data_IF_462979896401
#
_entry.id   IF_462979896401
#
_cell.length_a   1.000
_cell.length_b   1.000
_cell.length_c   1.000
_cell.angle_alpha   90.00
_cell.angle_beta   90.00
_cell.angle_gamma   90.00
#
_symmetry.space_group_name_H-M   'P 1'
#
loop_
_entity.id
_entity.type
_entity.pdbx_description
1 polymer ?
2 water ?
#
# COMPACT_ATOMS: atom_id res chain seq x y z
N UNK A 1 18.10 -19.66 19.77
CA UNK A 1 19.19 -19.23 18.86
C UNK A 1 18.59 -18.19 17.95
N UNK A 2 19.08 -18.15 16.72
CA UNK A 2 18.57 -17.13 15.81
C UNK A 2 17.73 -17.82 14.76
N UNK A 3 16.71 -17.12 14.39
CA UNK A 3 15.84 -17.55 13.35
C UNK A 3 16.56 -17.53 11.99
N UNK A 4 16.07 -18.32 11.05
CA UNK A 4 16.69 -18.34 9.71
C UNK A 4 16.32 -17.11 8.87
N UNK A 5 15.11 -16.63 9.09
CA UNK A 5 14.59 -15.41 8.47
C UNK A 5 13.43 -14.86 9.26
N UNK A 6 13.06 -13.60 9.00
CA UNK A 6 11.85 -12.97 9.53
C UNK A 6 11.11 -12.30 8.39
N UNK A 7 10.45 -13.10 7.54
CA UNK A 7 9.96 -12.58 6.26
C UNK A 7 8.98 -11.42 6.37
N UNK A 8 8.18 -11.34 7.45
CA UNK A 8 7.19 -10.35 7.57
C UNK A 8 7.57 -9.12 8.44
N UNK A 9 8.86 -8.94 8.68
CA UNK A 9 9.30 -7.86 9.57
C UNK A 9 8.78 -6.49 9.07
N UNK A 10 8.92 -6.20 7.79
CA UNK A 10 8.52 -4.91 7.25
C UNK A 10 7.00 -4.66 7.40
N UNK A 11 6.20 -5.66 7.07
CA UNK A 11 4.76 -5.55 7.23
C UNK A 11 4.36 -5.39 8.70
N UNK A 12 5.00 -6.15 9.57
CA UNK A 12 4.85 -5.97 11.00
C UNK A 12 5.12 -4.55 11.46
N UNK A 13 6.15 -3.93 10.94
CA UNK A 13 6.55 -2.62 11.35
C UNK A 13 5.53 -1.55 10.87
N UNK A 14 4.97 -1.77 9.69
CA UNK A 14 3.87 -0.94 9.19
C UNK A 14 2.60 -1.13 10.05
N UNK A 15 2.26 -2.38 10.38
CA UNK A 15 1.03 -2.65 11.17
C UNK A 15 1.13 -2.15 12.61
N UNK A 16 2.34 -2.14 13.17
CA UNK A 16 2.60 -1.69 14.53
C UNK A 16 2.30 -0.22 14.79
N UNK A 17 2.21 0.57 13.75
CA UNK A 17 1.81 1.92 13.88
C UNK A 17 0.38 2.19 13.52
N UNK A 18 -0.40 1.16 13.28
CA UNK A 18 -1.77 1.37 12.90
C UNK A 18 -2.59 1.22 14.15
N UNK A 19 -3.89 1.31 14.02
CA UNK A 19 -4.79 1.21 15.17
C UNK A 19 -5.80 0.10 14.95
N UNK A 20 -6.38 -0.36 16.04
CA UNK A 20 -7.22 -1.53 16.03
C UNK A 20 -8.43 -1.38 15.07
N UNK A 21 -9.01 -0.18 15.08
CA UNK A 21 -10.14 0.13 14.23
C UNK A 21 -9.82 0.25 12.74
N UNK A 22 -8.56 0.33 12.36
CA UNK A 22 -8.21 0.17 10.96
C UNK A 22 -8.48 -1.29 10.43
N UNK A 23 -8.49 -2.26 11.34
CA UNK A 23 -8.76 -3.67 11.02
C UNK A 23 -10.18 -4.12 11.38
N UNK A 24 -10.70 -3.68 12.51
CA UNK A 24 -11.99 -4.21 13.00
C UNK A 24 -13.18 -3.79 12.19
N UNK A 25 -13.04 -2.71 11.42
CA UNK A 25 -14.09 -2.28 10.48
C UNK A 25 -14.38 -3.22 9.29
N UNK A 26 -13.49 -4.18 9.03
CA UNK A 26 -13.63 -5.17 7.94
C UNK A 26 -13.82 -6.58 8.55
N UNK A 27 -14.89 -7.32 8.18
CA UNK A 27 -15.19 -8.52 8.91
C UNK A 27 -14.11 -9.60 8.87
N UNK A 28 -13.55 -9.85 7.70
CA UNK A 28 -12.58 -10.89 7.59
C UNK A 28 -11.26 -10.49 8.27
N UNK A 29 -10.84 -9.25 8.05
CA UNK A 29 -9.63 -8.74 8.68
C UNK A 29 -9.77 -8.82 10.23
N UNK A 30 -10.94 -8.43 10.75
CA UNK A 30 -11.18 -8.49 12.19
C UNK A 30 -10.95 -9.92 12.75
N UNK A 31 -11.55 -10.90 12.09
CA UNK A 31 -11.32 -12.29 12.41
C UNK A 31 -9.86 -12.71 12.32
N UNK A 32 -9.16 -12.23 11.28
CA UNK A 32 -7.72 -12.52 11.15
C UNK A 32 -6.89 -12.22 12.40
N UNK A 33 -7.10 -11.05 12.99
CA UNK A 33 -6.33 -10.66 14.17
C UNK A 33 -7.01 -11.02 15.50
N UNK A 34 -8.08 -11.80 15.43
CA UNK A 34 -8.77 -12.28 16.65
C UNK A 34 -8.21 -13.67 17.17
N UNK A 35 -7.37 -14.29 16.37
CA UNK A 35 -6.45 -15.33 16.81
C UNK A 35 -5.11 -14.62 17.19
N UNK A 36 -4.49 -14.98 18.29
CA UNK A 36 -4.82 -16.15 19.11
C UNK A 36 -5.60 -15.86 20.42
N UNK A 37 -6.03 -14.65 20.65
CA UNK A 37 -6.60 -14.28 21.93
C UNK A 37 -8.07 -14.41 22.07
N UNK A 38 -8.78 -14.63 20.97
CA UNK A 38 -10.24 -14.63 21.02
C UNK A 38 -10.82 -13.24 21.09
N UNK A 39 -10.01 -12.25 20.73
CA UNK A 39 -10.45 -10.90 20.46
C UNK A 39 -9.38 -10.21 19.55
N UNK A 40 -9.82 -9.23 18.75
CA UNK A 40 -8.93 -8.54 17.85
C UNK A 40 -7.81 -7.90 18.65
N UNK A 41 -6.55 -8.09 18.24
CA UNK A 41 -5.40 -7.46 18.93
C UNK A 41 -4.20 -7.25 17.99
N UNK A 42 -3.54 -6.10 18.17
CA UNK A 42 -2.30 -5.77 17.58
C UNK A 42 -1.11 -5.91 18.54
N UNK A 43 -1.31 -6.49 19.70
CA UNK A 43 -0.27 -6.52 20.70
C UNK A 43 0.95 -7.31 20.27
N UNK A 44 0.79 -8.31 19.41
CA UNK A 44 1.97 -9.10 18.99
C UNK A 44 2.82 -8.32 17.94
N UNK A 45 2.16 -7.52 17.12
CA UNK A 45 2.78 -6.58 16.24
C UNK A 45 3.56 -5.55 17.01
N UNK A 46 2.95 -5.00 18.03
CA UNK A 46 3.65 -4.00 18.85
C UNK A 46 4.91 -4.48 19.51
N UNK A 47 4.88 -5.72 19.98
CA UNK A 47 6.08 -6.30 20.62
C UNK A 47 7.13 -6.76 19.62
N UNK A 48 6.74 -7.00 18.37
CA UNK A 48 7.64 -7.43 17.31
C UNK A 48 8.19 -6.37 16.41
N UNK A 49 7.57 -5.17 16.37
CA UNK A 49 8.04 -4.09 15.50
C UNK A 49 9.38 -3.58 15.89
N UNK A 50 10.25 -3.25 14.90
CA UNK A 50 11.45 -2.55 15.17
C UNK A 50 11.28 -1.02 15.34
N UNK A 51 10.08 -0.49 15.11
CA UNK A 51 9.84 0.92 15.21
C UNK A 51 9.17 1.30 16.55
N UNK A 52 8.75 0.37 17.37
CA UNK A 52 7.99 0.69 18.58
C UNK A 52 8.94 0.84 19.76
N UNK A 53 8.87 2.01 20.39
CA UNK A 53 9.58 2.33 21.61
C UNK A 53 8.92 1.62 22.78
N UNK A 54 9.63 0.66 23.35
CA UNK A 54 9.08 -0.19 24.39
C UNK A 54 10.14 -0.12 25.45
N UNK A 55 9.82 -0.63 26.61
CA UNK A 55 10.71 -0.73 27.73
C UNK A 55 10.94 -2.20 28.03
N UNK A 56 12.20 -2.60 28.02
CA UNK A 56 12.65 -4.01 28.17
C UNK A 56 12.26 -4.68 29.46
N UNK A 57 12.31 -3.89 30.52
CA UNK A 57 11.95 -4.36 31.86
C UNK A 57 10.56 -5.02 31.89
N UNK A 58 9.57 -4.45 31.17
CA UNK A 58 8.19 -4.91 31.21
C UNK A 58 7.81 -5.80 30.01
N UNK A 59 8.70 -5.88 29.02
CA UNK A 59 8.51 -6.76 27.90
C UNK A 59 8.22 -8.19 28.38
N UNK A 60 9.02 -8.67 29.31
CA UNK A 60 8.97 -10.06 29.72
C UNK A 60 7.58 -10.42 30.34
N UNK A 61 7.06 -9.50 31.15
CA UNK A 61 5.73 -9.61 31.74
C UNK A 61 4.62 -9.57 30.75
N UNK A 62 4.71 -8.67 29.78
CA UNK A 62 3.71 -8.60 28.73
C UNK A 62 3.66 -9.88 27.89
N UNK A 63 4.82 -10.44 27.59
CA UNK A 63 4.92 -11.64 26.79
C UNK A 63 4.30 -12.82 27.57
N UNK A 64 4.57 -12.90 28.87
CA UNK A 64 4.05 -13.94 29.71
C UNK A 64 2.50 -13.89 29.73
N UNK A 65 2.00 -12.69 29.96
CA UNK A 65 0.57 -12.45 29.98
C UNK A 65 -0.10 -12.88 28.65
N UNK A 66 0.49 -12.50 27.54
CA UNK A 66 -0.08 -12.86 26.24
C UNK A 66 -0.07 -14.36 25.98
N UNK A 67 1.02 -15.03 26.38
CA UNK A 67 1.10 -16.46 26.27
C UNK A 67 -0.03 -17.17 27.10
N UNK A 68 -0.17 -16.73 28.36
CA UNK A 68 -1.10 -17.32 29.30
C UNK A 68 -2.53 -17.12 28.81
N UNK A 69 -2.84 -15.94 28.33
CA UNK A 69 -4.17 -15.71 27.76
C UNK A 69 -4.41 -16.45 26.46
N UNK A 70 -3.39 -16.72 25.65
CA UNK A 70 -3.55 -17.44 24.40
C UNK A 70 -3.90 -18.95 24.62
N UNK A 71 -3.11 -19.63 25.42
CA UNK A 71 -3.22 -21.07 25.59
C UNK A 71 -3.89 -21.47 26.90
N UNK A 72 -4.18 -20.50 27.78
CA UNK A 72 -4.90 -20.75 29.02
C UNK A 72 -4.13 -21.59 30.02
N UNK A 73 -2.84 -21.67 29.94
CA UNK A 73 -2.06 -22.22 31.02
C UNK A 73 -1.49 -21.04 31.79
N UNK A 74 -1.80 -20.98 33.06
CA UNK A 74 -1.40 -19.89 33.93
C UNK A 74 -0.58 -20.38 35.14
N UNK A 75 -0.46 -21.69 35.33
CA UNK A 75 0.18 -22.20 36.53
C UNK A 75 1.67 -22.48 36.37
N UNK A 76 2.23 -22.26 35.21
CA UNK A 76 3.66 -22.53 34.96
C UNK A 76 4.06 -21.81 33.71
N UNK A 77 4.94 -20.83 33.88
CA UNK A 77 5.29 -19.95 32.81
C UNK A 77 5.91 -20.69 31.61
N UNK A 78 6.77 -21.65 31.89
CA UNK A 78 7.39 -22.36 30.81
C UNK A 78 6.35 -23.22 30.08
N UNK A 79 5.35 -23.79 30.79
CA UNK A 79 4.30 -24.56 30.11
C UNK A 79 3.50 -23.64 29.21
N UNK A 80 3.35 -22.40 29.62
CA UNK A 80 2.57 -21.50 28.79
C UNK A 80 3.28 -21.09 27.53
N UNK A 81 4.62 -21.03 27.52
CA UNK A 81 5.32 -20.81 26.28
C UNK A 81 5.27 -22.02 25.34
N UNK A 82 5.42 -23.21 25.90
CA UNK A 82 5.18 -24.41 25.13
C UNK A 82 3.78 -24.34 24.51
N UNK A 83 2.78 -24.00 25.35
CA UNK A 83 1.38 -23.93 24.97
C UNK A 83 1.21 -22.95 23.82
N UNK A 84 1.88 -21.82 23.89
CA UNK A 84 1.69 -20.84 22.81
C UNK A 84 2.41 -21.29 21.55
N UNK A 85 3.56 -21.91 21.72
CA UNK A 85 4.27 -22.44 20.56
C UNK A 85 3.39 -23.51 19.82
N UNK A 86 2.72 -24.37 20.60
CA UNK A 86 1.75 -25.29 20.06
C UNK A 86 0.62 -24.61 19.28
N UNK A 87 0.05 -23.52 19.80
CA UNK A 87 -0.96 -22.80 19.05
C UNK A 87 -0.44 -22.27 17.73
N UNK A 88 0.74 -21.70 17.76
CA UNK A 88 1.44 -21.22 16.55
C UNK A 88 1.55 -22.34 15.52
N UNK A 89 2.08 -23.47 15.93
CA UNK A 89 2.26 -24.58 14.98
C UNK A 89 0.97 -25.12 14.38
N UNK A 90 -0.04 -25.26 15.21
CA UNK A 90 -1.38 -25.70 14.86
C UNK A 90 -2.01 -24.82 13.81
N UNK A 91 -1.99 -23.50 14.03
CA UNK A 91 -2.50 -22.56 13.06
C UNK A 91 -1.60 -22.50 11.77
N UNK A 92 -0.30 -22.57 11.94
CA UNK A 92 0.60 -22.56 10.79
C UNK A 92 0.36 -23.76 9.88
N UNK A 93 0.13 -24.93 10.50
CA UNK A 93 -0.14 -26.14 9.70
C UNK A 93 -1.42 -25.95 8.85
N UNK A 94 -2.47 -25.44 9.47
CA UNK A 94 -3.69 -25.14 8.75
C UNK A 94 -3.45 -24.09 7.67
N UNK A 95 -2.66 -23.08 7.97
CA UNK A 95 -2.41 -22.04 6.98
C UNK A 95 -1.40 -22.41 5.89
N UNK A 96 -0.74 -23.59 5.99
CA UNK A 96 0.28 -23.98 5.01
C UNK A 96 1.57 -23.17 5.14
N UNK A 97 1.88 -22.74 6.37
CA UNK A 97 3.08 -22.00 6.64
C UNK A 97 4.18 -23.03 6.97
N UNK A 98 5.35 -22.82 6.39
CA UNK A 98 6.52 -23.70 6.67
C UNK A 98 6.99 -23.64 8.13
N UNK A 99 6.96 -24.77 8.80
CA UNK A 99 7.30 -24.80 10.22
C UNK A 99 8.80 -24.58 10.48
N UNK A 100 9.66 -24.72 9.47
CA UNK A 100 11.07 -24.28 9.57
C UNK A 100 11.18 -22.82 9.92
N UNK A 101 10.22 -22.00 9.53
CA UNK A 101 10.25 -20.56 9.89
C UNK A 101 9.90 -20.28 11.33
N UNK A 102 9.39 -21.27 12.07
CA UNK A 102 8.78 -21.01 13.38
C UNK A 102 9.35 -21.91 14.49
N UNK A 103 10.63 -21.77 14.81
CA UNK A 103 11.29 -22.66 15.78
C UNK A 103 11.01 -22.34 17.24
N UNK A 104 10.35 -21.24 17.49
CA UNK A 104 9.90 -20.96 18.85
C UNK A 104 10.90 -20.12 19.66
N UNK A 105 11.84 -19.49 19.02
CA UNK A 105 12.81 -18.63 19.68
C UNK A 105 12.18 -17.27 19.97
N UNK A 106 11.38 -16.73 19.08
CA UNK A 106 10.79 -15.40 19.26
C UNK A 106 9.31 -15.54 19.03
N UNK A 107 8.60 -15.89 20.08
CA UNK A 107 7.18 -16.23 19.96
C UNK A 107 6.28 -15.06 19.55
N UNK A 108 6.64 -13.86 19.96
CA UNK A 108 5.93 -12.65 19.54
C UNK A 108 6.02 -12.44 18.03
N UNK A 109 7.21 -12.61 17.43
CA UNK A 109 7.35 -12.52 16.02
C UNK A 109 6.53 -13.62 15.36
N UNK A 110 6.61 -14.84 15.89
CA UNK A 110 5.87 -15.94 15.25
C UNK A 110 4.38 -15.78 15.21
N UNK A 111 3.78 -15.28 16.28
CA UNK A 111 2.36 -15.01 16.25
C UNK A 111 2.05 -13.93 15.22
N UNK A 112 2.86 -12.86 15.19
CA UNK A 112 2.61 -11.76 14.22
C UNK A 112 2.77 -12.26 12.78
N UNK A 113 3.73 -13.15 12.53
CA UNK A 113 3.90 -13.77 11.20
C UNK A 113 2.64 -14.51 10.80
N UNK A 114 2.16 -15.36 11.69
CA UNK A 114 0.93 -16.15 11.38
C UNK A 114 -0.28 -15.21 11.19
N UNK A 115 -0.40 -14.19 12.02
CA UNK A 115 -1.43 -13.18 11.83
C UNK A 115 -1.32 -12.44 10.47
N UNK A 116 -0.10 -12.13 10.03
CA UNK A 116 0.09 -11.56 8.71
C UNK A 116 -0.46 -12.47 7.60
N UNK A 117 -0.18 -13.76 7.68
CA UNK A 117 -0.66 -14.71 6.70
C UNK A 117 -2.19 -14.76 6.72
N UNK A 118 -2.75 -14.84 7.90
CA UNK A 118 -4.23 -14.73 8.06
C UNK A 118 -4.76 -13.47 7.42
N UNK A 119 -4.10 -12.33 7.70
CA UNK A 119 -4.57 -11.05 7.14
C UNK A 119 -4.53 -11.02 5.63
N UNK A 120 -3.46 -11.56 5.05
CA UNK A 120 -3.33 -11.52 3.62
C UNK A 120 -4.36 -12.41 2.95
N UNK A 121 -4.65 -13.56 3.53
CA UNK A 121 -5.71 -14.37 2.95
C UNK A 121 -7.08 -13.73 3.19
N UNK A 122 -7.30 -13.19 4.38
CA UNK A 122 -8.61 -12.57 4.71
C UNK A 122 -8.94 -11.36 3.84
N UNK A 123 -7.90 -10.61 3.46
CA UNK A 123 -8.10 -9.37 2.68
C UNK A 123 -8.76 -9.64 1.34
N UNK A 124 -8.47 -10.80 0.76
CA UNK A 124 -9.08 -11.14 -0.52
C UNK A 124 -10.56 -11.21 -0.45
N UNK A 125 -11.08 -11.77 0.65
CA UNK A 125 -12.50 -11.90 0.83
C UNK A 125 -13.17 -10.54 1.11
N UNK A 126 -12.57 -9.73 1.97
CA UNK A 126 -13.13 -8.40 2.16
C UNK A 126 -13.14 -7.59 0.85
N UNK A 127 -12.05 -7.67 0.09
CA UNK A 127 -11.97 -6.97 -1.20
C UNK A 127 -13.01 -7.48 -2.16
N UNK A 128 -13.24 -8.77 -2.25
CA UNK A 128 -14.29 -9.23 -3.15
C UNK A 128 -15.72 -8.88 -2.65
N UNK A 129 -15.91 -8.54 -1.37
CA UNK A 129 -17.16 -7.84 -0.92
C UNK A 129 -17.14 -6.30 -1.10
N UNK A 130 -16.14 -5.78 -1.82
CA UNK A 130 -16.03 -4.36 -2.14
C UNK A 130 -16.01 -3.44 -0.93
N UNK A 131 -15.33 -3.81 0.14
CA UNK A 131 -15.16 -2.87 1.26
C UNK A 131 -14.40 -1.61 0.81
N UNK A 132 -14.54 -0.53 1.59
CA UNK A 132 -13.87 0.75 1.28
C UNK A 132 -12.42 0.65 1.77
N UNK A 133 -11.44 0.66 0.84
CA UNK A 133 -10.06 0.59 1.28
C UNK A 133 -9.61 1.71 2.20
N UNK A 134 -8.89 1.34 3.23
CA UNK A 134 -8.13 2.25 4.03
C UNK A 134 -6.64 1.87 3.83
N UNK A 135 -5.77 2.43 4.64
CA UNK A 135 -4.37 2.29 4.36
C UNK A 135 -3.88 0.92 4.82
N UNK A 136 -4.56 0.34 5.81
CA UNK A 136 -4.31 -1.00 6.25
C UNK A 136 -4.58 -2.00 5.13
N UNK A 137 -5.70 -1.85 4.46
CA UNK A 137 -6.04 -2.74 3.36
C UNK A 137 -5.06 -2.58 2.21
N UNK A 138 -4.72 -1.34 1.87
CA UNK A 138 -3.80 -1.08 0.78
C UNK A 138 -2.41 -1.71 1.03
N UNK A 139 -1.92 -1.60 2.25
CA UNK A 139 -0.65 -2.21 2.64
C UNK A 139 -0.69 -3.71 2.44
N UNK A 140 -1.81 -4.34 2.78
CA UNK A 140 -1.92 -5.77 2.59
C UNK A 140 -1.97 -6.14 1.14
N UNK A 141 -2.67 -5.33 0.33
CA UNK A 141 -2.73 -5.54 -1.10
C UNK A 141 -1.34 -5.43 -1.73
N UNK A 142 -0.57 -4.47 -1.31
CA UNK A 142 0.75 -4.30 -1.88
C UNK A 142 1.73 -5.46 -1.52
N UNK A 143 1.73 -5.88 -0.27
CA UNK A 143 2.54 -7.00 0.18
C UNK A 143 2.18 -8.26 -0.61
N UNK A 144 0.90 -8.50 -0.85
CA UNK A 144 0.46 -9.67 -1.66
C UNK A 144 0.93 -9.63 -3.08
N UNK A 145 0.81 -8.47 -3.68
CA UNK A 145 1.35 -8.25 -5.00
C UNK A 145 2.86 -8.59 -5.10
N UNK A 146 3.64 -8.09 -4.16
CA UNK A 146 5.05 -8.32 -4.11
C UNK A 146 5.30 -9.84 -4.00
N UNK A 147 4.60 -10.49 -3.10
CA UNK A 147 4.78 -11.94 -2.84
C UNK A 147 4.33 -12.82 -4.00
N UNK A 148 3.25 -12.45 -4.69
CA UNK A 148 2.79 -13.23 -5.83
C UNK A 148 3.88 -13.33 -6.84
N UNK A 149 4.65 -12.27 -6.99
CA UNK A 149 5.79 -12.28 -7.85
C UNK A 149 7.11 -12.93 -7.23
N UNK A 150 7.41 -12.69 -5.96
CA UNK A 150 8.68 -13.03 -5.34
C UNK A 150 8.67 -14.48 -4.87
N UNK A 151 7.66 -14.82 -4.08
CA UNK A 151 7.63 -16.04 -3.33
C UNK A 151 6.16 -16.34 -2.85
N UNK A 152 5.31 -16.79 -3.78
CA UNK A 152 3.88 -16.97 -3.46
C UNK A 152 3.59 -17.93 -2.29
N UNK A 153 4.44 -18.95 -2.10
CA UNK A 153 4.33 -19.84 -0.96
C UNK A 153 4.36 -19.15 0.42
N UNK A 154 5.01 -18.00 0.55
CA UNK A 154 5.01 -17.24 1.78
C UNK A 154 3.60 -16.83 2.25
N UNK A 155 2.62 -16.80 1.34
CA UNK A 155 1.23 -16.51 1.72
C UNK A 155 0.39 -17.69 2.15
N UNK A 156 0.90 -18.88 2.04
CA UNK A 156 0.26 -20.09 2.52
C UNK A 156 -0.89 -20.55 1.62
N UNK A 157 -1.75 -21.39 2.16
CA UNK A 157 -2.88 -21.89 1.42
C UNK A 157 -3.97 -20.88 1.28
N UNK A 158 -4.61 -20.95 0.13
CA UNK A 158 -5.75 -20.13 -0.19
C UNK A 158 -7.00 -20.80 0.36
N UNK A 159 -7.13 -20.91 1.67
CA UNK A 159 -8.22 -21.71 2.25
C UNK A 159 -8.92 -20.95 3.34
N UNK A 160 -8.91 -19.62 3.27
CA UNK A 160 -9.62 -18.78 4.21
C UNK A 160 -11.13 -19.05 4.13
N UNK A 161 -11.78 -19.30 5.25
CA UNK A 161 -13.27 -19.47 5.25
C UNK A 161 -13.93 -18.11 5.48
N UNK A 162 -14.72 -17.59 4.53
CA UNK A 162 -15.35 -16.27 4.75
C UNK A 162 -16.18 -16.19 6.01
N UNK A 163 -16.08 -15.07 6.75
CA UNK A 163 -16.95 -14.86 7.91
C UNK A 163 -18.39 -14.66 7.44
N UNK A 164 -19.38 -15.21 8.15
CA UNK A 164 -20.79 -14.96 7.80
C UNK A 164 -21.31 -13.74 8.58
N UNK A 165 -21.84 -12.72 7.89
CA UNK A 165 -22.67 -11.66 8.56
C UNK A 165 -23.64 -12.14 9.68
N UNK A 166 -23.58 -11.50 10.87
CA UNK A 166 -24.78 -11.49 11.75
C UNK A 166 -25.93 -10.74 11.09
N UNK B 2 11.94 28.87 -10.38
CA UNK B 2 11.51 29.63 -9.19
C UNK B 2 10.17 29.11 -8.46
N UNK B 3 9.72 27.84 -8.53
CA UNK B 3 8.39 27.45 -7.96
C UNK B 3 8.32 27.44 -6.44
N UNK B 4 7.13 27.65 -5.90
CA UNK B 4 6.90 27.76 -4.45
C UNK B 4 6.72 26.40 -3.79
N UNK B 5 6.12 25.47 -4.52
CA UNK B 5 5.98 24.06 -4.07
C UNK B 5 5.83 23.16 -5.27
N UNK B 6 6.13 21.88 -5.08
CA UNK B 6 5.94 20.85 -6.08
C UNK B 6 5.21 19.70 -5.40
N UNK B 7 3.90 19.87 -5.21
CA UNK B 7 3.16 18.90 -4.41
C UNK B 7 3.24 17.44 -4.84
N UNK B 8 3.36 17.17 -6.14
CA UNK B 8 3.33 15.81 -6.63
C UNK B 8 4.72 15.20 -6.90
N UNK B 9 5.79 15.80 -6.33
CA UNK B 9 7.14 15.34 -6.63
C UNK B 9 7.31 13.83 -6.28
N UNK B 10 6.81 13.39 -5.11
CA UNK B 10 6.97 11.99 -4.63
C UNK B 10 6.25 10.99 -5.52
N UNK B 11 5.03 11.33 -5.92
CA UNK B 11 4.27 10.52 -6.84
C UNK B 11 4.95 10.47 -8.20
N UNK B 12 5.37 11.62 -8.69
CA UNK B 12 6.18 11.67 -9.92
C UNK B 12 7.40 10.75 -9.91
N UNK B 13 8.11 10.73 -8.77
CA UNK B 13 9.32 9.96 -8.64
C UNK B 13 9.00 8.45 -8.66
N UNK B 14 7.87 8.07 -8.07
CA UNK B 14 7.38 6.69 -8.12
C UNK B 14 6.94 6.33 -9.55
N UNK B 15 6.21 7.23 -10.23
CA UNK B 15 5.74 6.92 -11.58
C UNK B 15 6.90 6.84 -12.59
N UNK B 16 7.95 7.64 -12.38
CA UNK B 16 9.13 7.71 -13.26
C UNK B 16 9.90 6.43 -13.38
N UNK B 17 9.72 5.53 -12.42
CA UNK B 17 10.32 4.22 -12.49
C UNK B 17 9.39 3.17 -13.03
N UNK B 18 8.18 3.53 -13.44
CA UNK B 18 7.22 2.53 -13.90
C UNK B 18 7.32 2.49 -15.41
N UNK B 19 6.48 1.68 -16.02
CA UNK B 19 6.56 1.45 -17.43
C UNK B 19 5.21 1.74 -18.03
N UNK B 20 5.21 1.97 -19.32
CA UNK B 20 4.02 2.43 -20.00
C UNK B 20 2.82 1.45 -19.86
N UNK B 21 3.13 0.16 -19.97
CA UNK B 21 2.13 -0.90 -19.86
C UNK B 21 1.56 -1.09 -18.45
N UNK B 22 2.18 -0.51 -17.43
CA UNK B 22 1.54 -0.47 -16.11
C UNK B 22 0.28 0.42 -16.12
N UNK B 23 0.23 1.38 -17.02
CA UNK B 23 -0.90 2.29 -17.15
C UNK B 23 -1.82 1.96 -18.33
N UNK B 24 -1.26 1.54 -19.47
CA UNK B 24 -2.06 1.34 -20.70
C UNK B 24 -3.01 0.14 -20.64
N UNK B 25 -2.75 -0.80 -19.74
CA UNK B 25 -3.66 -1.91 -19.46
C UNK B 25 -5.04 -1.53 -18.85
N UNK B 26 -5.18 -0.33 -18.32
CA UNK B 26 -6.42 0.13 -17.70
C UNK B 26 -6.96 1.27 -18.60
N UNK B 27 -8.24 1.17 -19.02
CA UNK B 27 -8.73 2.17 -20.00
C UNK B 27 -8.73 3.65 -19.57
N UNK B 28 -9.17 3.93 -18.36
CA UNK B 28 -9.20 5.31 -17.89
C UNK B 28 -7.80 5.84 -17.59
N UNK B 29 -6.97 5.01 -16.97
CA UNK B 29 -5.57 5.40 -16.73
C UNK B 29 -4.82 5.68 -18.03
N UNK B 30 -5.05 4.84 -19.04
CA UNK B 30 -4.44 5.04 -20.36
C UNK B 30 -4.78 6.41 -20.94
N UNK B 31 -6.06 6.73 -20.93
CA UNK B 31 -6.51 8.06 -21.32
C UNK B 31 -5.86 9.16 -20.48
N UNK B 32 -5.71 8.95 -19.17
CA UNK B 32 -5.11 9.99 -18.29
C UNK B 32 -3.73 10.47 -18.75
N UNK B 33 -2.88 9.54 -19.14
CA UNK B 33 -1.54 9.89 -19.62
C UNK B 33 -1.44 10.10 -21.13
N UNK B 34 -2.56 10.06 -21.84
CA UNK B 34 -2.59 10.34 -23.28
C UNK B 34 -2.68 11.85 -23.61
N UNK B 35 -2.96 12.66 -22.59
CA UNK B 35 -2.77 14.10 -22.63
C UNK B 35 -1.33 14.33 -22.09
N UNK B 36 -0.56 15.26 -22.68
CA UNK B 36 -0.98 16.16 -23.74
C UNK B 36 -0.61 15.76 -25.18
N UNK B 37 -0.04 14.58 -25.39
CA UNK B 37 0.53 14.23 -26.68
C UNK B 37 -0.43 13.55 -27.65
N UNK B 38 -1.61 13.17 -27.20
CA UNK B 38 -2.53 12.38 -28.00
C UNK B 38 -2.13 10.92 -28.04
N UNK B 39 -1.17 10.53 -27.20
CA UNK B 39 -0.81 9.13 -27.03
C UNK B 39 -0.25 8.96 -25.61
N UNK B 40 -0.40 7.75 -25.05
CA UNK B 40 0.09 7.53 -23.68
C UNK B 40 1.59 7.80 -23.59
N UNK B 41 2.03 8.58 -22.61
CA UNK B 41 3.45 8.87 -22.41
C UNK B 41 3.81 9.16 -20.95
N UNK B 42 4.96 8.62 -20.52
CA UNK B 42 5.60 8.92 -19.23
C UNK B 42 6.76 9.88 -19.34
N UNK B 43 6.96 10.49 -20.50
CA UNK B 43 8.13 11.34 -20.72
C UNK B 43 8.20 12.57 -19.83
N UNK B 44 7.07 13.12 -19.43
CA UNK B 44 7.11 14.30 -18.56
C UNK B 44 7.49 13.91 -17.10
N UNK B 45 7.05 12.74 -16.68
CA UNK B 45 7.50 12.14 -15.42
C UNK B 45 8.99 11.90 -15.40
N UNK B 46 9.50 11.34 -16.49
CA UNK B 46 10.93 11.09 -16.59
C UNK B 46 11.81 12.32 -16.46
N UNK B 47 11.35 13.42 -17.06
CA UNK B 47 12.07 14.68 -17.00
C UNK B 47 11.89 15.42 -15.69
N UNK B 48 10.83 15.10 -14.95
CA UNK B 48 10.57 15.71 -13.67
C UNK B 48 11.04 14.93 -12.45
N UNK B 49 11.32 13.63 -12.57
CA UNK B 49 11.68 12.79 -11.41
C UNK B 49 13.03 13.19 -10.87
N UNK B 50 13.18 13.23 -9.56
CA UNK B 50 14.49 13.40 -8.93
C UNK B 50 15.32 12.10 -8.92
N UNK B 51 14.74 10.98 -9.34
CA UNK B 51 15.42 9.71 -9.29
C UNK B 51 15.98 9.29 -10.65
N UNK B 52 15.68 9.99 -11.71
CA UNK B 52 16.05 9.56 -13.05
C UNK B 52 17.38 10.19 -13.41
N UNK B 53 18.34 9.31 -13.71
CA UNK B 53 19.70 9.63 -14.17
C UNK B 53 19.53 10.22 -15.58
N UNK B 54 19.74 11.54 -15.70
CA UNK B 54 19.54 12.28 -16.96
C UNK B 54 20.84 12.96 -17.20
N UNK B 55 21.05 13.37 -18.44
CA UNK B 55 22.16 14.20 -18.80
C UNK B 55 21.62 15.55 -19.26
N UNK B 56 22.12 16.60 -18.62
CA UNK B 56 21.68 17.96 -18.86
C UNK B 56 21.77 18.48 -20.30
N UNK B 57 22.84 18.11 -20.99
CA UNK B 57 23.09 18.58 -22.34
C UNK B 57 21.89 18.31 -23.23
N UNK B 58 21.23 17.17 -23.08
CA UNK B 58 20.12 16.75 -23.95
C UNK B 58 18.72 17.07 -23.39
N UNK B 59 18.66 17.45 -22.12
CA UNK B 59 17.41 17.85 -21.47
C UNK B 59 16.69 18.92 -22.28
N UNK B 60 17.43 19.95 -22.68
CA UNK B 60 16.85 21.09 -23.36
C UNK B 60 16.16 20.66 -24.68
N UNK B 61 16.82 19.79 -25.43
CA UNK B 61 16.28 19.24 -26.69
C UNK B 61 15.06 18.40 -26.52
N UNK B 62 15.07 17.56 -25.50
CA UNK B 62 13.90 16.72 -25.20
C UNK B 62 12.68 17.54 -24.80
N UNK B 63 12.92 18.57 -24.00
CA UNK B 63 11.87 19.49 -23.58
C UNK B 63 11.29 20.22 -24.80
N UNK B 64 12.15 20.70 -25.69
CA UNK B 64 11.72 21.41 -26.89
C UNK B 64 10.83 20.52 -27.76
N UNK B 65 11.30 19.30 -27.99
CA UNK B 65 10.57 18.29 -28.77
C UNK B 65 9.18 18.02 -28.19
N UNK B 66 9.10 17.83 -26.88
CA UNK B 66 7.81 17.58 -26.25
C UNK B 66 6.83 18.76 -26.38
N UNK B 67 7.36 19.97 -26.24
CA UNK B 67 6.55 21.19 -26.40
C UNK B 67 6.02 21.32 -27.83
N UNK B 68 6.91 21.08 -28.80
CA UNK B 68 6.58 21.20 -30.22
C UNK B 68 5.54 20.17 -30.64
N UNK B 69 5.66 18.95 -30.12
CA UNK B 69 4.59 17.94 -30.33
C UNK B 69 3.27 18.30 -29.64
N UNK B 70 2.59 19.35 -30.16
CA UNK B 70 1.32 19.92 -29.66
C UNK B 70 1.17 21.35 -30.23
N UNK B 82 6.03 26.63 -26.88
CA UNK B 82 5.31 27.95 -26.91
C UNK B 82 4.02 27.63 -26.11
N UNK B 83 2.78 27.81 -26.61
CA UNK B 83 1.50 27.52 -25.87
C UNK B 83 1.29 26.09 -25.30
N UNK B 84 2.39 25.44 -24.93
CA UNK B 84 2.25 24.29 -24.06
C UNK B 84 1.74 24.84 -22.73
N UNK B 85 2.13 26.07 -22.37
CA UNK B 85 1.64 26.67 -21.10
C UNK B 85 0.13 26.85 -21.16
N UNK B 86 -0.33 27.22 -22.34
CA UNK B 86 -1.75 27.34 -22.60
C UNK B 86 -2.51 26.03 -22.53
N UNK B 87 -1.95 24.96 -23.06
CA UNK B 87 -2.54 23.62 -22.82
C UNK B 87 -2.62 23.22 -21.34
N UNK B 88 -1.56 23.48 -20.61
CA UNK B 88 -1.54 23.22 -19.17
C UNK B 88 -2.68 23.94 -18.47
N UNK B 89 -2.80 25.23 -18.72
CA UNK B 89 -3.80 26.02 -18.01
C UNK B 89 -5.24 25.58 -18.35
N UNK B 90 -5.48 25.31 -19.65
CA UNK B 90 -6.76 24.83 -20.18
C UNK B 90 -7.18 23.54 -19.48
N UNK B 91 -6.28 22.55 -19.42
CA UNK B 91 -6.57 21.30 -18.71
C UNK B 91 -6.71 21.49 -17.18
N UNK B 92 -5.85 22.32 -16.59
CA UNK B 92 -5.93 22.58 -15.15
C UNK B 92 -7.27 23.22 -14.77
N UNK B 93 -7.75 24.13 -15.60
CA UNK B 93 -9.02 24.75 -15.32
C UNK B 93 -10.13 23.71 -15.33
N UNK B 94 -10.16 22.87 -16.36
CA UNK B 94 -11.15 21.78 -16.44
C UNK B 94 -11.00 20.84 -15.23
N UNK B 95 -9.78 20.58 -14.81
CA UNK B 95 -9.59 19.67 -13.67
C UNK B 95 -9.84 20.32 -12.31
N UNK B 96 -10.04 21.65 -12.24
CA UNK B 96 -10.14 22.35 -10.96
C UNK B 96 -8.84 22.43 -10.19
N UNK B 97 -7.73 22.47 -10.89
CA UNK B 97 -6.42 22.57 -10.23
C UNK B 97 -6.21 24.07 -9.95
N UNK B 98 -5.70 24.40 -8.77
CA UNK B 98 -5.32 25.75 -8.44
C UNK B 98 -4.17 26.29 -9.37
N UNK B 99 -4.47 27.31 -10.15
CA UNK B 99 -3.49 27.82 -11.10
C UNK B 99 -2.35 28.57 -10.44
N UNK B 100 -2.53 29.02 -9.18
CA UNK B 100 -1.39 29.55 -8.39
C UNK B 100 -0.25 28.49 -8.33
N UNK B 101 -0.53 27.20 -8.46
CA UNK B 101 0.54 26.18 -8.52
C UNK B 101 1.31 26.03 -9.85
N UNK B 102 0.86 26.69 -10.88
CA UNK B 102 1.37 26.45 -12.23
C UNK B 102 1.80 27.73 -12.98
N UNK B 103 2.83 28.44 -12.44
CA UNK B 103 3.31 29.71 -13.01
C UNK B 103 4.10 29.60 -14.33
N UNK B 104 4.45 28.41 -14.76
CA UNK B 104 5.06 28.22 -16.07
C UNK B 104 6.58 28.26 -16.04
N UNK B 105 7.19 28.11 -14.86
CA UNK B 105 8.65 28.13 -14.75
C UNK B 105 9.19 26.75 -15.10
N UNK B 106 8.50 25.70 -14.72
CA UNK B 106 8.97 24.35 -14.99
C UNK B 106 7.84 23.60 -15.66
N UNK B 107 7.79 23.69 -16.97
CA UNK B 107 6.68 23.14 -17.72
C UNK B 107 6.59 21.62 -17.69
N UNK B 108 7.74 20.97 -17.58
CA UNK B 108 7.78 19.52 -17.44
C UNK B 108 7.09 19.08 -16.14
N UNK B 109 7.42 19.75 -15.04
CA UNK B 109 6.79 19.44 -13.78
C UNK B 109 5.28 19.69 -13.91
N UNK B 110 4.91 20.81 -14.52
CA UNK B 110 3.52 21.18 -14.61
C UNK B 110 2.68 20.20 -15.40
N UNK B 111 3.20 19.70 -16.51
CA UNK B 111 2.48 18.67 -17.25
C UNK B 111 2.35 17.42 -16.36
N UNK B 112 3.43 17.02 -15.69
CA UNK B 112 3.36 15.80 -14.85
C UNK B 112 2.33 15.98 -13.69
N UNK B 113 2.26 17.19 -13.13
CA UNK B 113 1.33 17.49 -12.06
C UNK B 113 -0.11 17.33 -12.55
N UNK B 114 -0.40 17.89 -13.72
CA UNK B 114 -1.74 17.79 -14.29
C UNK B 114 -2.04 16.32 -14.63
N UNK B 115 -1.07 15.60 -15.19
CA UNK B 115 -1.23 14.14 -15.43
C UNK B 115 -1.48 13.33 -14.15
N UNK B 116 -0.81 13.68 -13.06
CA UNK B 116 -1.12 13.09 -11.78
C UNK B 116 -2.58 13.28 -11.40
N UNK B 117 -3.09 14.50 -11.54
CA UNK B 117 -4.47 14.78 -11.17
C UNK B 117 -5.43 13.97 -12.03
N UNK B 118 -5.18 13.96 -13.33
CA UNK B 118 -5.93 13.12 -14.24
C UNK B 118 -5.90 11.65 -13.77
N UNK B 119 -4.72 11.16 -13.40
CA UNK B 119 -4.58 9.76 -13.00
C UNK B 119 -5.37 9.45 -11.74
N UNK B 120 -5.35 10.35 -10.78
CA UNK B 120 -6.03 10.12 -9.54
C UNK B 120 -7.53 10.13 -9.76
N UNK B 121 -8.03 11.01 -10.61
CA UNK B 121 -9.47 10.97 -10.93
C UNK B 121 -9.84 9.74 -11.77
N UNK B 122 -9.03 9.45 -12.77
CA UNK B 122 -9.28 8.28 -13.63
C UNK B 122 -9.28 6.95 -12.88
N UNK B 123 -8.43 6.84 -11.87
CA UNK B 123 -8.29 5.59 -11.12
C UNK B 123 -9.61 5.17 -10.47
N UNK B 124 -10.39 6.13 -10.03
CA UNK B 124 -11.68 5.81 -9.42
C UNK B 124 -12.62 5.05 -10.34
N UNK B 125 -12.65 5.44 -11.61
CA UNK B 125 -13.48 4.77 -12.60
C UNK B 125 -12.96 3.36 -12.94
N UNK B 126 -11.66 3.21 -13.15
CA UNK B 126 -11.12 1.87 -13.36
C UNK B 126 -11.39 0.97 -12.16
N UNK B 127 -11.22 1.49 -10.96
CA UNK B 127 -11.49 0.70 -9.73
C UNK B 127 -12.97 0.31 -9.64
N UNK B 128 -13.89 1.21 -9.94
CA UNK B 128 -15.29 0.81 -9.88
C UNK B 128 -15.70 -0.18 -11.00
N UNK B 129 -14.91 -0.32 -12.07
CA UNK B 129 -15.03 -1.47 -13.01
C UNK B 129 -14.29 -2.72 -12.55
N UNK B 130 -13.79 -2.72 -11.31
CA UNK B 130 -13.08 -3.85 -10.74
C UNK B 130 -11.86 -4.34 -11.52
N UNK B 131 -11.04 -3.46 -12.07
CA UNK B 131 -9.78 -3.90 -12.70
C UNK B 131 -8.86 -4.59 -11.68
N UNK B 132 -7.88 -5.35 -12.17
CA UNK B 132 -6.92 -6.06 -11.33
C UNK B 132 -5.81 -5.09 -10.91
N UNK B 133 -5.72 -4.78 -9.61
CA UNK B 133 -4.71 -3.82 -9.20
C UNK B 133 -3.29 -4.28 -9.47
N UNK B 134 -2.47 -3.36 -9.97
CA UNK B 134 -1.03 -3.52 -10.03
C UNK B 134 -0.47 -2.41 -9.13
N UNK B 135 0.82 -2.18 -9.20
CA UNK B 135 1.41 -1.34 -8.20
C UNK B 135 1.19 0.11 -8.54
N UNK B 136 1.02 0.39 -9.83
CA UNK B 136 0.68 1.70 -10.30
C UNK B 136 -0.69 2.13 -9.72
N UNK B 137 -1.67 1.23 -9.77
CA UNK B 137 -2.98 1.54 -9.23
C UNK B 137 -2.94 1.71 -7.72
N UNK B 138 -2.22 0.84 -7.04
CA UNK B 138 -2.10 0.94 -5.59
C UNK B 138 -1.46 2.25 -5.13
N UNK B 139 -0.43 2.71 -5.85
CA UNK B 139 0.24 3.95 -5.54
C UNK B 139 -0.74 5.12 -5.67
N UNK B 140 -1.59 5.10 -6.69
CA UNK B 140 -2.59 6.14 -6.89
C UNK B 140 -3.65 6.11 -5.79
N UNK B 141 -4.06 4.92 -5.39
CA UNK B 141 -5.03 4.76 -4.29
C UNK B 141 -4.48 5.32 -2.99
N UNK B 142 -3.20 5.08 -2.72
CA UNK B 142 -2.63 5.52 -1.46
C UNK B 142 -2.48 7.05 -1.44
N UNK B 143 -1.98 7.63 -2.52
CA UNK B 143 -1.85 9.07 -2.62
C UNK B 143 -3.22 9.78 -2.43
N UNK B 144 -4.28 9.24 -3.03
CA UNK B 144 -5.67 9.77 -2.85
C UNK B 144 -6.15 9.75 -1.42
N UNK B 145 -5.91 8.64 -0.74
CA UNK B 145 -6.23 8.58 0.70
C UNK B 145 -5.55 9.66 1.48
N UNK B 146 -4.26 9.82 1.24
CA UNK B 146 -3.48 10.80 1.98
C UNK B 146 -4.08 12.19 1.72
N UNK B 147 -4.35 12.51 0.46
CA UNK B 147 -4.86 13.83 0.09
C UNK B 147 -6.29 14.11 0.58
N UNK B 148 -7.17 13.11 0.57
CA UNK B 148 -8.50 13.29 1.09
C UNK B 148 -8.45 13.75 2.53
N UNK B 149 -7.46 13.28 3.27
CA UNK B 149 -7.23 13.77 4.61
C UNK B 149 -6.42 15.09 4.74
N UNK B 150 -5.37 15.28 3.93
CA UNK B 150 -4.43 16.36 4.10
C UNK B 150 -4.95 17.63 3.44
N UNK B 151 -5.36 17.51 2.19
CA UNK B 151 -5.61 18.65 1.32
C UNK B 151 -6.40 18.24 0.07
N UNK B 152 -7.71 18.05 0.24
CA UNK B 152 -8.49 17.40 -0.82
C UNK B 152 -8.52 18.19 -2.12
N UNK B 153 -8.43 19.52 -2.02
CA UNK B 153 -8.35 20.37 -3.19
C UNK B 153 -7.20 20.02 -4.14
N UNK B 154 -6.11 19.46 -3.63
CA UNK B 154 -5.02 19.01 -4.50
C UNK B 154 -5.45 17.99 -5.56
N UNK B 155 -6.57 17.29 -5.37
CA UNK B 155 -7.06 16.36 -6.41
C UNK B 155 -8.01 16.90 -7.45
N UNK B 156 -8.47 18.13 -7.27
CA UNK B 156 -9.33 18.79 -8.24
C UNK B 156 -10.75 18.30 -8.22
N UNK B 157 -11.46 18.58 -9.29
CA UNK B 157 -12.86 18.22 -9.41
C UNK B 157 -13.02 16.79 -9.77
N UNK B 158 -14.07 16.23 -9.21
CA UNK B 158 -14.49 14.86 -9.47
C UNK B 158 -15.34 14.83 -10.72
N UNK B 159 -14.78 15.13 -11.88
CA UNK B 159 -15.59 15.29 -13.07
C UNK B 159 -14.99 14.52 -14.23
N UNK B 160 -14.25 13.47 -13.93
CA UNK B 160 -13.69 12.62 -14.97
C UNK B 160 -14.83 12.00 -15.79
N UNK B 161 -14.76 12.05 -17.11
CA UNK B 161 -15.75 11.37 -17.95
C UNK B 161 -15.23 9.95 -18.26
N UNK B 162 -15.98 8.89 -17.90
CA UNK B 162 -15.49 7.51 -18.19
C UNK B 162 -15.27 7.23 -19.68
N UNK B 163 -14.18 6.54 -20.00
CA UNK B 163 -13.86 6.10 -21.38
C UNK B 163 -14.90 5.07 -21.87
N UNK B 164 -15.20 5.00 -23.17
CA UNK B 164 -16.13 3.98 -23.70
C UNK B 164 -15.45 2.72 -24.25
#
# INVERSE_FOLDING_TARGET
GAMVAKPFQRLIDLIGHMTLSDFTRFPNLKEAISWPLGEPSLAFFDLSSTRVHRNDDIRRDQIATLAMRSCKITNDLEDSFVGLHRMIATEAILRGIDLCLLPGFDLMYEVAHVQCVRLLQAAKEDISNAVVPNSALIVLMEESLMLRSSLPSMMGRNNWIPVIPPIPDV
GAMVAKPFQRLIDLIGHMTLSDFTRFPNLKEAISWPLGEPSLAFFDLSSTRVHRNDDIRRDQIATLAMRSCKITNDLEDSFVGLHRMIATEAILRGIDLCLLPGFDLMYEVAHVQCVRLLQAAKEDISNAVVPNSALIVLMEESLMLRSSLPSMMGRNNWIPVIPPIPDV
#
